data_IF_420000259891
#
_entry.id   IF_420000259891
#
_cell.length_a   1.000
_cell.length_b   1.000
_cell.length_c   1.000
_cell.angle_alpha   90.00
_cell.angle_beta   90.00
_cell.angle_gamma   90.00
#
_symmetry.space_group_name_H-M   'P 1'
#
loop_
_entity.id
_entity.type
_entity.pdbx_description
1 polymer ?
#
# COMPACT_ATOMS: atom_id res chain seq x y z
N UNK A 1 21.66 -23.20 8.92
CA UNK A 1 20.97 -23.81 8.21
C UNK A 1 19.79 -22.71 8.47
N UNK A 2 19.35 -22.20 7.64
CA UNK A 2 18.23 -20.90 7.85
C UNK A 2 16.68 -21.58 7.94
N UNK A 3 16.35 -21.86 8.71
CA UNK A 3 14.36 -22.63 8.88
C UNK A 3 14.15 -21.66 8.09
N UNK A 4 13.92 -22.14 7.30
CA UNK A 4 12.35 -21.31 6.07
C UNK A 4 11.35 -21.49 6.87
N UNK A 5 10.81 -19.98 7.53
CA UNK A 5 9.63 -19.68 8.00
C UNK A 5 8.81 -20.17 7.09
N UNK A 6 7.40 -21.52 7.87
CA UNK A 6 6.61 -21.75 6.96
C UNK A 6 5.66 -20.85 6.57
N UNK A 7 5.38 -20.51 5.51
CA UNK A 7 4.89 -18.97 5.35
C UNK A 7 3.08 -19.18 6.18
N UNK A 8 3.02 -18.80 7.25
CA UNK A 8 1.50 -19.13 7.83
C UNK A 8 0.43 -18.40 7.16
N UNK A 9 -0.11 -19.00 6.35
CA UNK A 9 -1.60 -18.82 5.81
C UNK A 9 -3.09 -18.41 7.17
N UNK A 10 -2.97 -17.07 7.03
CA UNK A 10 -3.63 -16.28 8.01
C UNK A 10 -5.58 -17.11 8.26
N UNK A 11 -6.18 -17.54 9.07
CA UNK A 11 -7.09 -18.46 8.92
C UNK A 11 -8.38 -17.28 9.31
N UNK A 12 -9.21 -17.60 9.34
CA UNK A 12 -10.58 -16.59 9.44
C UNK A 12 -10.26 -16.20 10.67
N UNK A 13 -10.01 -16.74 11.88
CA UNK A 13 -10.20 -16.68 13.17
C UNK A 13 -8.70 -15.83 13.28
N UNK A 14 -7.38 -15.87 12.85
CA UNK A 14 -6.45 -15.11 12.97
C UNK A 14 -6.77 -13.76 12.71
N UNK A 15 -7.36 -13.28 11.82
CA UNK A 15 -7.55 -12.18 11.17
C UNK A 15 -9.16 -11.69 11.70
N UNK A 16 -10.15 -12.30 12.54
CA UNK A 16 -11.06 -11.63 13.15
C UNK A 16 -12.69 -11.12 11.89
N UNK A 17 -12.26 -11.90 10.95
CA UNK A 17 -13.04 -11.68 10.04
C UNK A 17 -14.92 -12.47 10.02
N UNK A 18 -15.68 -12.10 9.61
CA UNK A 18 -16.85 -12.71 9.47
C UNK A 18 -16.40 -14.00 8.37
N UNK A 19 -17.67 -14.47 8.00
CA UNK A 19 -17.67 -15.92 6.90
C UNK A 19 -17.88 -15.16 5.82
N UNK A 20 -18.60 -14.32 5.93
CA UNK A 20 -18.80 -13.34 4.60
C UNK A 20 -17.62 -12.72 4.09
N UNK A 21 -17.28 -11.67 4.72
CA UNK A 21 -15.45 -11.13 4.94
C UNK A 21 -14.72 -11.77 4.54
N UNK A 22 -14.33 -12.81 4.82
CA UNK A 22 -13.36 -14.23 3.83
C UNK A 22 -13.49 -14.64 3.05
N UNK A 23 -14.77 -14.96 2.71
CA UNK A 23 -15.37 -15.21 1.22
C UNK A 23 -15.06 -14.31 0.30
N UNK A 24 -15.41 -12.78 0.64
CA UNK A 24 -15.05 -11.87 -0.35
C UNK A 24 -13.24 -12.42 -0.22
N UNK A 25 -12.83 -11.71 0.06
CA UNK A 25 -10.97 -11.90 0.25
C UNK A 25 -10.43 -12.96 -0.24
N UNK A 26 -11.03 -14.36 -0.21
CA UNK A 26 -10.79 -15.59 -0.21
C UNK A 26 -10.89 -15.48 -2.27
N UNK A 27 -11.43 -14.78 -2.69
CA UNK A 27 -11.75 -14.82 -4.05
C UNK A 27 -10.66 -13.99 -4.64
N UNK A 28 -10.04 -13.39 -4.31
CA UNK A 28 -8.54 -12.36 -4.55
C UNK A 28 -7.26 -13.13 -4.38
N UNK A 29 -7.09 -13.79 -4.99
CA UNK A 29 -6.53 -15.04 -4.47
C UNK A 29 -4.87 -14.85 -5.98
N UNK A 30 -5.23 -13.94 -6.68
CA UNK A 30 -4.15 -13.25 -7.04
C UNK A 30 -3.62 -11.48 -7.03
N UNK A 31 -2.57 -10.93 -6.71
CA UNK A 31 -2.22 -9.82 -6.78
C UNK A 31 -2.93 -8.74 -8.14
N UNK A 32 -3.05 -9.21 -8.81
CA UNK A 32 -3.91 -9.03 -10.35
C UNK A 32 -5.18 -8.94 -9.80
N UNK A 33 -6.27 -9.68 -9.55
CA UNK A 33 -7.22 -9.69 -9.16
C UNK A 33 -7.77 -8.82 -7.65
N UNK A 34 -6.70 -8.50 -6.76
CA UNK A 34 -6.31 -7.65 -5.48
C UNK A 34 -6.71 -6.24 -6.15
N UNK A 35 -5.62 -5.95 -7.24
CA UNK A 35 -5.92 -4.52 -7.66
C UNK A 35 -6.77 -4.58 -9.16
N UNK A 36 -7.70 -5.58 -9.36
CA UNK A 36 -8.68 -5.32 -10.05
C UNK A 36 -10.20 -5.00 -8.77
N UNK A 37 -9.84 -5.56 -7.67
CA UNK A 37 -10.98 -5.42 -6.52
C UNK A 37 -10.90 -3.41 -6.08
N UNK A 38 -9.70 -3.35 -5.99
CA UNK A 38 -9.68 -1.90 -5.25
C UNK A 38 -9.65 -1.23 -6.79
N UNK A 39 -9.80 -1.30 -7.74
CA UNK A 39 -10.06 -0.34 -8.97
C UNK A 39 -11.28 -0.20 -9.12
N UNK A 40 -11.78 -1.09 -8.38
CA UNK A 40 -13.79 -1.11 -8.19
C UNK A 40 -13.84 -0.51 -7.43
N UNK A 41 -13.51 0.04 -6.43
CA UNK A 41 -14.25 0.61 -4.74
C UNK A 41 -13.65 1.72 -5.56
N UNK A 42 -14.94 2.83 -5.44
CA UNK A 42 -14.51 4.40 -5.25
C UNK A 42 -13.77 4.79 -3.99
N UNK A 43 -12.55 6.14 -4.55
CA UNK A 43 -11.83 7.04 -3.41
C UNK A 43 -12.39 7.15 -2.21
N UNK A 44 -11.86 6.86 -0.93
CA UNK A 44 -12.36 7.67 -0.29
C UNK A 44 -11.67 9.43 0.19
N UNK A 45 -12.50 10.22 0.05
CA UNK A 45 -12.27 11.37 0.01
C UNK A 45 -11.81 12.30 1.20
N UNK A 46 -12.65 11.20 2.16
CA UNK A 46 -12.67 11.79 3.55
C UNK A 46 -13.39 13.35 3.85
N UNK A 47 -14.29 13.35 3.60
CA UNK A 47 -15.31 14.46 3.53
C UNK A 47 -15.44 14.59 4.78
N UNK A 48 -15.04 13.99 5.63
CA UNK A 48 -15.95 14.32 7.43
C UNK A 48 -14.42 13.95 8.03
N UNK A 49 -13.66 14.55 7.61
CA UNK A 49 -12.09 14.10 8.25
C UNK A 49 -11.53 13.22 7.98
N UNK A 50 -10.40 12.98 8.83
CA UNK A 50 -9.46 11.98 8.30
C UNK A 50 -9.88 10.48 8.99
N UNK A 51 -9.97 9.44 7.90
CA UNK A 51 -10.86 8.14 8.36
C UNK A 51 -9.88 6.78 8.53
N UNK A 52 -8.74 6.55 8.49
CA UNK A 52 -8.04 5.05 7.94
C UNK A 52 -8.50 3.98 8.41
N UNK A 53 -9.91 3.03 7.39
CA UNK A 53 -11.02 2.50 7.47
C UNK A 53 -10.25 1.11 7.68
N UNK A 54 -10.11 0.11 8.31
CA UNK A 54 -9.94 -1.36 8.63
C UNK A 54 -10.29 -2.17 7.50
N UNK A 55 -9.61 -2.87 7.40
CA UNK A 55 -10.17 -4.00 6.11
C UNK A 55 -11.60 -4.00 5.78
N UNK A 56 -12.41 -4.18 7.23
CA UNK A 56 -13.93 -4.88 7.57
C UNK A 56 -14.57 -3.18 7.10
N UNK A 57 -14.38 -1.94 7.06
CA UNK A 57 -14.71 -0.69 7.22
C UNK A 57 -14.98 -0.32 5.93
N UNK A 58 -13.81 -1.30 4.84
CA UNK A 58 -13.54 -0.68 3.74
C UNK A 58 -14.52 -1.52 2.62
N UNK A 59 -14.16 -2.62 3.24
CA UNK A 59 -15.40 -3.89 2.53
C UNK A 59 -16.81 -3.73 2.38
N UNK A 60 -17.52 -2.80 4.11
CA UNK A 60 -18.94 -2.70 4.19
C UNK A 60 -19.06 -1.10 3.23
N UNK A 61 -17.94 -0.02 3.56
CA UNK A 61 -18.24 1.28 3.20
C UNK A 61 -18.25 1.00 1.29
N UNK A 62 -17.62 0.53 0.96
CA UNK A 62 -17.46 0.46 -0.08
C UNK A 62 -16.65 1.65 -0.66
N UNK A 63 -15.73 2.03 0.09
CA UNK A 63 -14.87 3.15 -0.54
C UNK A 63 -13.12 2.83 0.27
N UNK A 64 -12.33 3.38 -0.71
CA UNK A 64 -10.82 3.37 0.21
C UNK A 64 -9.86 4.39 -0.31
N UNK A 65 -8.87 4.94 0.87
CA UNK A 65 -7.39 5.58 -0.01
C UNK A 65 -6.61 5.04 -0.08
N UNK A 66 -5.54 5.37 -0.10
CA UNK A 66 -4.45 4.36 -0.51
C UNK A 66 -3.79 3.66 0.91
N UNK A 67 -3.66 3.53 1.91
CA UNK A 67 -3.56 2.93 3.16
C UNK A 67 -5.02 1.55 3.55
N UNK A 68 -5.87 2.35 3.01
CA UNK A 68 -6.92 1.69 3.20
C UNK A 68 -6.89 0.35 2.12
N UNK A 69 -6.73 0.39 0.81
CA UNK A 69 -6.43 0.16 0.21
C UNK A 69 -5.19 -0.93 0.34
N UNK A 70 -4.22 -0.62 0.84
CA UNK A 70 -3.36 -1.11 1.55
C UNK A 70 -3.41 -2.24 2.84
N UNK A 71 -4.15 -1.78 3.47
CA UNK A 71 -4.56 -2.99 4.23
C UNK A 71 -5.28 -4.40 3.47
N UNK A 72 -6.18 -3.93 2.73
CA UNK A 72 -7.20 -4.95 2.12
C UNK A 72 -6.51 -5.60 1.27
N UNK A 73 -5.49 -5.01 0.11
CA UNK A 73 -4.25 -5.98 -0.35
C UNK A 73 -3.46 -6.93 0.65
N UNK A 74 -3.09 -6.46 1.40
CA UNK A 74 -1.37 -7.29 2.86
C UNK A 74 -2.72 -8.36 3.18
N UNK A 75 -4.10 -8.24 3.50
CA UNK A 75 -4.75 -8.84 4.17
C UNK A 75 -5.27 -10.39 3.53
N UNK A 76 -5.86 -9.52 1.94
CA UNK A 76 -6.01 -10.51 1.18
C UNK A 76 -4.30 -11.78 0.55
N UNK A 77 -3.59 -11.27 0.65
CA UNK A 77 -1.94 -11.97 0.32
C UNK A 77 -1.77 -12.73 1.65
N UNK A 78 -2.65 -12.42 2.87
CA UNK A 78 -1.77 -13.17 3.91
C UNK A 78 -2.74 -13.94 3.68
N UNK A 79 -4.07 -14.11 3.78
CA UNK A 79 -5.28 -15.06 3.37
C UNK A 79 -4.58 -16.35 2.39
N UNK A 80 -4.02 -15.64 1.61
CA UNK A 80 -3.64 -16.76 0.54
C UNK A 80 -1.72 -16.87 0.66
N UNK A 81 -1.61 -16.92 2.09
CA UNK A 81 -0.13 -17.26 2.49
C UNK A 81 1.14 -16.74 2.01
N UNK A 82 0.54 -14.95 1.56
CA UNK A 82 2.06 -14.28 1.15
C UNK A 82 2.07 -13.55 2.88
N UNK A 83 3.27 -13.10 2.96
CA UNK A 83 3.56 -12.24 3.91
C UNK A 83 2.91 -10.98 4.04
N UNK A 84 2.16 -10.41 4.61
CA UNK A 84 1.33 -8.92 4.51
C UNK A 84 2.31 -7.89 4.66
N UNK A 85 2.62 -7.70 3.78
CA UNK A 85 4.01 -6.89 4.13
C UNK A 85 3.54 -5.22 3.26
N UNK A 86 3.39 -4.16 3.58
CA UNK A 86 3.46 -2.57 3.79
C UNK A 86 4.78 -2.08 3.32
N UNK A 87 4.64 -1.02 2.61
CA UNK A 87 5.63 -0.11 2.20
C UNK A 87 5.16 1.25 2.07
N UNK A 88 5.90 2.37 2.95
CA UNK A 88 6.10 3.58 2.97
C UNK A 88 6.13 4.31 2.27
N UNK A 89 5.73 5.43 1.02
CA UNK A 89 6.63 6.32 0.42
C UNK A 89 6.18 7.70 0.79
N UNK A 90 6.93 8.05 0.95
CA UNK A 90 7.07 9.37 1.95
C UNK A 90 7.68 10.48 0.41
N UNK A 91 6.78 11.99 0.69
CA UNK A 91 6.94 12.93 0.02
C UNK A 91 6.91 14.30 0.41
N UNK A 92 7.44 15.37 -0.66
CA UNK A 92 7.54 16.73 -0.03
C UNK A 92 6.31 17.21 0.86
N UNK A 93 6.14 18.20 1.68
CA UNK A 93 5.16 19.07 2.39
C UNK A 93 4.40 19.60 1.28
N UNK A 94 4.41 19.56 -0.24
CA UNK A 94 3.36 20.00 -1.05
C UNK A 94 2.69 18.90 -1.70
N UNK A 95 2.86 17.39 -1.17
CA UNK A 95 1.77 16.30 -1.69
C UNK A 95 1.81 15.55 -0.57
N UNK A 96 1.14 14.29 -0.72
CA UNK A 96 0.86 13.22 0.06
C UNK A 96 1.35 12.11 0.27
N UNK A 97 1.54 11.51 1.23
CA UNK A 97 2.40 10.22 1.50
C UNK A 97 1.36 8.97 0.75
N UNK A 98 1.90 8.09 0.66
CA UNK A 98 1.53 6.55 -0.10
C UNK A 98 1.70 5.15 0.46
N UNK A 99 1.05 4.70 0.63
CA UNK A 99 1.12 3.15 1.13
C UNK A 99 0.27 2.06 0.03
N UNK A 100 1.84 1.43 0.09
CA UNK A 100 1.62 0.52 -1.07
C UNK A 100 1.86 -1.27 -0.40
N UNK A 101 0.93 -2.01 -0.76
CA UNK A 101 1.05 -3.14 -0.31
C UNK A 101 2.34 -4.31 -1.22
N UNK A 102 2.73 -4.66 -0.96
CA UNK A 102 4.45 -5.46 -1.51
C UNK A 102 4.07 -7.26 -1.50
N UNK A 103 4.03 -7.58 -2.65
CA UNK A 103 4.50 -9.00 -2.89
C UNK A 103 5.46 -9.64 -3.75
N UNK A 104 6.05 -10.79 -3.58
CA UNK A 104 7.19 -11.41 -4.32
C UNK A 104 6.75 -12.32 -5.47
N UNK A 105 7.54 -12.51 -6.39
CA UNK A 105 7.38 -13.61 -7.49
C UNK A 105 9.25 -14.35 -7.71
N UNK A 106 9.17 -15.24 -7.00
CA UNK A 106 10.89 -15.77 -6.99
C UNK A 106 11.66 -13.86 -5.88
N UNK A 107 12.55 -14.06 -7.03
CA UNK A 107 13.29 -12.92 -6.21
C UNK A 107 12.98 -11.42 -6.63
N UNK A 108 11.89 -11.60 -7.08
CA UNK A 108 11.73 -9.66 -7.37
C UNK A 108 10.01 -9.54 -7.39
N UNK A 109 10.38 -7.81 -6.45
CA UNK A 109 9.04 -7.54 -5.76
C UNK A 109 7.83 -6.68 -6.93
N UNK A 110 6.93 -6.63 -6.43
CA UNK A 110 5.86 -6.16 -7.27
C UNK A 110 5.09 -4.93 -6.15
N UNK A 111 4.42 -4.56 -6.51
CA UNK A 111 3.33 -3.89 -5.33
C UNK A 111 1.65 -3.69 -6.08
N UNK A 112 0.58 -3.88 -4.82
CA UNK A 112 -0.28 -3.17 -5.36
C UNK A 112 -1.24 -2.02 -4.72
N UNK A 113 -1.49 -1.40 -5.30
CA UNK A 113 -1.78 0.19 -4.87
C UNK A 113 -3.46 0.51 -5.15
N UNK A 114 -4.08 1.49 -3.90
CA UNK A 114 -5.41 2.21 -4.29
C UNK A 114 -4.91 3.60 -4.65
N UNK A 115 -5.05 3.93 -5.65
CA UNK A 115 -4.98 5.71 -5.97
C UNK A 115 -6.30 6.06 -7.18
N UNK A 116 -6.49 7.44 -7.29
CA UNK A 116 -7.42 8.06 -7.66
C UNK A 116 -7.33 8.11 -9.71
N UNK A 117 -5.66 8.16 -9.82
CA UNK A 117 -4.91 8.20 -11.15
C UNK A 117 -4.90 7.10 -11.59
N UNK A 118 -4.33 6.44 -12.33
CA UNK A 118 -3.36 5.17 -13.27
C UNK A 118 -2.14 5.57 -13.05
N UNK A 119 -1.51 6.37 -12.43
CA UNK A 119 -0.07 6.45 -12.11
C UNK A 119 0.49 5.98 -11.05
N UNK A 120 0.13 5.76 -9.74
CA UNK A 120 0.47 5.59 -8.49
C UNK A 120 0.18 4.10 -8.38
N UNK A 121 -0.39 3.13 -9.35
CA UNK A 121 -1.31 1.37 -9.33
C UNK A 121 0.09 0.76 -9.19
N UNK A 122 -0.55 -0.44 -9.80
CA UNK A 122 0.11 -1.73 -9.66
C UNK A 122 1.06 -1.96 -10.38
N UNK A 123 2.13 -2.27 -9.87
CA UNK A 123 3.36 -2.93 -10.35
C UNK A 123 4.02 -4.42 -10.50
N UNK A 124 4.31 -4.85 -11.91
CA UNK A 124 4.59 -5.93 -11.63
C UNK A 124 5.70 -6.46 -11.20
N UNK A 125 5.85 -7.64 -10.91
CA UNK A 125 6.76 -8.70 -9.82
C UNK A 125 7.84 -8.16 -10.81
N UNK A 126 9.09 -7.16 -11.05
CA UNK A 126 10.00 -7.30 -11.94
C UNK A 126 11.04 -6.50 -11.50
N UNK A 127 10.70 -5.74 -9.98
CA UNK A 127 11.90 -4.71 -9.16
C UNK A 127 12.99 -6.11 -8.53
N UNK A 128 14.38 -6.06 -8.48
CA UNK A 128 14.79 -6.79 -7.62
C UNK A 128 15.36 -6.09 -6.65
N UNK A 129 15.37 -4.55 -6.14
CA UNK A 129 14.91 -4.44 -4.62
C UNK A 129 14.08 -3.51 -4.61
N UNK A 130 13.45 -3.07 -2.97
CA UNK A 130 12.50 -1.82 -2.79
C UNK A 130 12.96 -0.85 -3.53
N UNK A 131 13.84 -0.13 -3.30
CA UNK A 131 14.80 0.94 -4.18
C UNK A 131 14.25 0.78 -5.27
N UNK A 132 14.82 0.18 -6.50
CA UNK A 132 14.26 -0.06 -7.46
C UNK A 132 12.54 -0.36 -8.35
N UNK A 133 12.17 -0.61 -6.43
CA UNK A 133 10.50 -0.48 -7.16
C UNK A 133 10.29 0.95 -6.53
N UNK A 134 10.10 1.85 -5.62
CA UNK A 134 10.06 3.06 -5.10
C UNK A 134 10.37 3.11 -6.34
N UNK A 135 11.67 3.71 -7.31
CA UNK A 135 12.00 4.31 -7.91
C UNK A 135 10.74 4.30 -9.25
N UNK A 136 10.30 3.52 -9.36
CA UNK A 136 9.38 3.09 -10.51
C UNK A 136 8.12 4.14 -10.28
N UNK A 137 8.24 4.79 -9.75
CA UNK A 137 6.57 5.49 -9.36
C UNK A 137 7.62 6.81 -8.94
N UNK A 138 8.79 7.20 -9.10
CA UNK A 138 9.22 8.60 -8.88
C UNK A 138 8.87 10.13 -9.99
N UNK A 139 9.24 9.24 -11.87
CA UNK A 139 8.12 10.43 -12.55
C UNK A 139 6.92 10.77 -12.31
N UNK A 140 6.37 9.73 -12.13
CA UNK A 140 4.27 9.75 -11.57
C UNK A 140 3.99 10.21 -10.61
N UNK A 141 4.61 10.12 -9.57
CA UNK A 141 4.19 11.07 -8.47
C UNK A 141 5.00 12.68 -8.18
N UNK A 142 3.68 13.61 -8.64
CA UNK A 142 4.18 14.69 -8.56
C UNK A 142 2.57 15.38 -8.19
N UNK A 143 2.79 17.04 -8.39
CA UNK A 143 1.80 17.66 -7.56
C UNK A 143 0.94 18.48 -8.81
N UNK A 144 0.05 19.01 -8.12
CA UNK A 144 -0.89 19.53 -9.18
C UNK A 144 -0.05 21.15 -9.96
N UNK A 145 0.69 21.61 -9.33
CA UNK A 145 1.82 22.05 -10.15
C UNK A 145 2.98 21.29 -11.25
N UNK A 146 2.70 19.91 -11.59
CA UNK A 146 3.69 19.11 -12.14
C UNK A 146 4.83 18.82 -11.50
N UNK A 147 5.54 18.99 -10.26
CA UNK A 147 6.99 19.04 -9.45
C UNK A 147 6.93 17.67 -9.21
N UNK A 148 8.00 17.06 -8.77
CA UNK A 148 8.30 15.81 -8.68
C UNK A 148 8.27 15.61 -7.39
N UNK A 149 7.88 14.90 -6.38
CA UNK A 149 7.52 15.28 -4.99
C UNK A 149 7.87 13.73 -4.24
N UNK A 150 7.83 12.77 -4.79
CA UNK A 150 8.66 11.86 -4.21
C UNK A 150 9.54 12.04 -3.34
N UNK A 151 10.44 11.58 -2.38
CA UNK A 151 11.44 11.86 -1.53
C UNK A 151 12.26 10.42 -0.84
N UNK A 152 11.38 9.82 -0.32
CA UNK A 152 11.96 8.93 0.34
C UNK A 152 10.56 7.27 0.27
N UNK A 153 11.20 5.95 0.71
CA UNK A 153 10.79 4.95 1.45
C UNK A 153 10.89 4.57 2.41
N UNK A 154 10.22 3.76 3.14
CA UNK A 154 10.00 2.70 4.24
C UNK A 154 11.27 1.03 3.59
N UNK A 155 11.53 0.67 4.39
CA UNK A 155 11.78 -0.72 4.24
C UNK A 155 10.27 -1.55 4.37
N UNK A 156 10.40 -2.64 3.85
CA UNK A 156 9.13 -3.78 4.04
C UNK A 156 8.88 -3.62 5.52
N UNK A 157 7.43 -3.34 5.75
CA UNK A 157 6.82 -3.81 7.28
C UNK A 157 6.01 -4.95 7.31
N UNK A 158 6.13 -5.89 7.95
CA UNK A 158 5.29 -7.33 8.25
C UNK A 158 4.20 -6.94 8.77
N UNK A 159 2.53 -6.60 8.61
CA UNK A 159 1.80 -6.04 9.58
C UNK A 159 1.28 -7.34 10.56
N UNK A 160 2.34 -8.46 10.28
CA UNK A 160 1.75 -9.44 11.61
C UNK A 160 2.29 -8.64 12.98
N UNK A 161 3.23 -7.57 12.90
CA UNK A 161 3.89 -7.38 14.47
C UNK A 161 2.33 -6.32 15.11
N UNK A 162 1.51 -5.79 14.44
CA UNK A 162 0.46 -5.25 14.81
C UNK A 162 -0.61 -6.04 15.11
N UNK A 163 -1.55 -6.30 16.11
CA UNK A 163 -2.61 -6.56 15.79
C UNK A 163 -3.78 -6.78 15.26
N UNK A 164 -4.25 -7.72 14.19
CA UNK A 164 -5.10 -7.87 13.65
C UNK A 164 -6.44 -6.62 13.46
N UNK A 165 -7.13 -7.02 14.72
CA UNK A 165 -8.15 -6.21 15.64
C UNK A 165 -7.88 -4.77 15.32
N UNK A 166 -6.29 -4.31 14.99
CA UNK A 166 -6.13 -2.35 15.05
C UNK A 166 -6.00 -2.31 13.47
N UNK A 167 -5.78 -3.28 12.56
CA UNK A 167 -5.92 -2.64 10.76
C UNK A 167 -7.38 -3.32 10.10
N UNK A 168 -7.68 -4.69 10.48
CA UNK A 168 -8.33 -5.45 9.83
C UNK A 168 -9.93 -5.67 10.48
N UNK A 169 -10.16 -5.39 11.48
CA UNK A 169 -11.22 -4.95 12.03
C UNK A 169 -12.00 -4.42 13.13
N UNK A 170 -11.13 -3.34 13.14
CA UNK A 170 -11.30 -2.14 14.10
C UNK A 170 -12.65 -1.26 12.85
N UNK A 171 -13.52 -0.80 14.12
CA UNK A 171 -14.36 0.14 13.85
C UNK A 171 -14.42 1.47 14.16
N UNK A 172 -13.39 1.73 14.19
CA UNK A 172 -12.69 3.17 14.66
C UNK A 172 -11.37 3.36 13.30
N UNK A 173 -11.16 4.93 13.58
CA UNK A 173 -10.46 4.87 12.63
C UNK A 173 -8.72 3.91 12.90
N UNK A 174 -7.92 3.13 12.03
CA UNK A 174 -6.68 2.68 12.33
C UNK A 174 -5.35 3.24 12.74
N UNK A 175 -5.81 4.39 13.85
CA UNK A 175 -4.58 4.95 13.89
C UNK A 175 -3.69 4.57 14.28
N UNK A 176 -3.24 3.57 15.28
CA UNK A 176 -2.23 2.88 15.80
C UNK A 176 -1.28 2.56 14.70
N UNK A 177 -2.35 1.93 13.58
CA UNK A 177 -1.69 1.29 12.37
C UNK A 177 -0.86 2.16 11.49
N UNK A 178 -1.91 3.03 11.10
CA UNK A 178 -0.94 4.10 10.65
C UNK A 178 -0.20 5.14 11.14
N UNK A 179 0.40 4.98 12.76
CA UNK A 179 1.01 5.84 13.37
C UNK A 179 2.98 4.95 13.76
N UNK A 180 2.64 3.66 13.50
CA UNK A 180 3.41 2.09 13.09
C UNK A 180 4.28 2.02 11.79
N UNK A 181 3.28 2.70 10.83
CA UNK A 181 3.71 3.15 9.26
C UNK A 181 4.66 4.35 9.07
N UNK A 182 3.92 5.29 9.63
CA UNK A 182 4.45 6.53 9.44
C UNK A 182 6.00 6.84 10.40
N UNK A 183 6.11 5.98 11.08
CA UNK A 183 7.14 5.87 12.77
C UNK A 183 8.68 5.46 11.51
N UNK A 184 7.92 4.34 10.30
CA UNK A 184 9.18 3.60 9.93
C UNK A 184 10.23 4.29 9.36
N UNK A 185 11.48 3.67 9.89
CA UNK A 185 13.04 3.97 9.03
C UNK A 185 12.69 4.65 7.46
N UNK A 186 13.01 5.85 6.93
CA UNK A 186 12.78 6.19 5.78
C UNK A 186 14.85 6.04 5.13
N UNK A 187 14.39 5.83 3.77
CA UNK A 187 15.92 5.56 2.93
C UNK A 187 15.34 6.61 1.97
N UNK A 188 16.30 7.89 1.81
CA UNK A 188 16.29 8.48 0.57
C UNK A 188 16.11 8.08 -0.84
N UNK A 189 15.40 8.51 -1.27
CA UNK A 189 15.26 7.82 -2.97
C UNK A 189 16.71 9.18 -3.88
N UNK A 190 16.55 10.44 -3.99
CA UNK A 190 17.19 11.38 -3.89
C UNK A 190 18.13 12.17 -2.98
N UNK A 191 19.31 12.73 -3.50
CA UNK A 191 19.86 13.56 -2.59
C UNK A 191 19.39 14.48 -2.27
N UNK A 192 19.88 16.09 -1.94
CA UNK A 192 19.65 17.16 -2.01
C UNK A 192 20.31 18.03 -2.84
N UNK A 193 21.48 17.58 -3.48
CA UNK A 193 22.21 18.20 -4.83
C UNK A 193 20.85 17.62 -6.14
N UNK A 194 20.65 16.17 -6.13
CA UNK A 194 19.48 16.21 -7.25
C UNK A 194 17.96 16.64 -7.20
N UNK A 195 17.78 16.63 -5.86
CA UNK A 195 16.40 17.71 -5.75
C UNK A 195 16.24 18.95 -6.59
N UNK A 196 17.30 19.94 -6.68
CA UNK A 196 17.85 20.80 -7.29
C UNK A 196 17.77 21.06 -8.93
N UNK A 197 18.10 19.71 -8.99
CA UNK A 197 17.98 19.61 -10.90
C UNK A 197 16.19 18.98 -11.15
N UNK A 198 15.99 18.55 -10.49
CA UNK A 198 14.17 18.03 -10.87
C UNK A 198 13.56 19.18 -12.08
N UNK A 199 13.36 18.86 -13.12
CA UNK A 199 12.27 19.36 -14.05
C UNK A 199 11.02 19.14 -13.75
N UNK A 200 10.49 20.10 -13.65
CA UNK A 200 8.66 20.24 -13.71
C UNK A 200 8.45 18.50 -15.13
N UNK A 201 7.14 17.96 -14.40
CA UNK A 201 6.26 17.23 -15.71
C UNK A 201 5.65 18.21 -16.76
N UNK A 202 6.68 18.21 -17.83
CA UNK A 202 6.21 19.14 -18.97
C UNK A 202 3.97 18.39 -18.90
N UNK A 203 3.79 19.88 -19.78
CA UNK A 203 2.12 19.56 -19.79
C UNK A 203 2.18 18.72 -21.37
N UNK A 204 1.60 17.91 -21.51
CA UNK A 204 1.17 17.40 -22.99
C UNK A 204 0.27 18.14 -23.55
N UNK A 205 0.68 18.92 -24.93
CA UNK A 205 -0.21 19.31 -25.73
C UNK A 205 -0.79 18.34 -26.76
N UNK A 206 -2.23 18.36 -26.24
CA UNK A 206 -2.86 17.47 -26.86
C UNK A 206 -3.84 18.53 -28.26
#
# INVERSE_FOLDING_TARGET
>A
MAVSARKRIARREDVGLTRAEFTILGRLDAPQRIQLFLNAIPANHEIGGETILSVREVLRQRRAHCIEGAFVAACALWIHGESPLLMFMDCDTSDHPHVLALFRRGRHWGAISKHNGAQLRYRDPVYRSLRELAMSYFHEYFDRRGRKTLRSYSGAFDMRRIDPALWVTCDKACQQANDRLTALRRHPLISNRQKRLLAQIGRAHV
#
